data_IF_772238430271
#
_entry.id   IF_772238430271
#
_cell.length_a   1.000
_cell.length_b   1.000
_cell.length_c   1.000
_cell.angle_alpha   90.00
_cell.angle_beta   90.00
_cell.angle_gamma   90.00
#
_symmetry.space_group_name_H-M   'P 1'
#
loop_
_entity.id
_entity.type
_entity.pdbx_description
1 polymer ?
#
# COMPACT_ATOMS: atom_id res chain seq x y z
N UNK A 1 -30.48 36.74 41.72
CA UNK A 1 -29.49 37.99 41.63
C UNK A 1 -28.73 37.26 42.44
N UNK A 2 -27.08 37.85 42.28
CA UNK A 2 -25.45 37.20 42.70
C UNK A 2 -24.88 35.94 42.36
N UNK A 3 -23.89 35.98 41.78
CA UNK A 3 -22.51 36.38 41.70
C UNK A 3 -21.43 36.60 40.68
N UNK A 4 -21.46 37.55 39.86
CA UNK A 4 -19.72 37.87 38.92
C UNK A 4 -18.87 38.46 39.85
N UNK A 5 -18.16 37.05 40.17
CA UNK A 5 -16.50 37.48 40.31
C UNK A 5 -15.92 36.10 39.35
N UNK A 6 -15.21 35.79 37.84
CA UNK A 6 -14.53 37.02 37.63
C UNK A 6 -13.38 37.19 38.50
N UNK A 7 -11.86 36.78 38.59
CA UNK A 7 -10.84 37.08 38.20
C UNK A 7 -9.55 36.60 38.24
N UNK A 8 -8.42 36.37 37.02
CA UNK A 8 -7.00 36.29 37.12
C UNK A 8 -6.75 34.38 37.27
N UNK A 9 -5.92 34.06 36.97
CA UNK A 9 -4.55 34.44 36.20
C UNK A 9 -3.67 33.09 35.92
N UNK A 10 -3.65 33.52 34.67
CA UNK A 10 -2.36 33.04 33.93
C UNK A 10 -1.97 31.70 33.76
N UNK A 11 -2.35 31.00 32.11
CA UNK A 11 -1.49 30.30 31.38
C UNK A 11 -0.12 30.36 31.70
N UNK A 12 0.49 28.80 31.95
CA UNK A 12 1.70 28.39 32.23
C UNK A 12 1.74 26.93 31.08
N UNK A 13 1.97 27.68 29.93
CA UNK A 13 2.76 27.07 28.78
C UNK A 13 3.59 25.95 29.19
N UNK A 14 3.82 24.91 29.28
CA UNK A 14 4.77 23.85 28.68
C UNK A 14 4.73 22.74 28.25
N UNK A 15 5.02 22.60 26.91
CA UNK A 15 5.49 21.78 26.46
C UNK A 15 4.86 20.61 26.07
N UNK A 16 4.13 20.91 25.15
CA UNK A 16 3.54 19.82 24.27
C UNK A 16 4.99 19.24 23.62
N UNK A 17 5.22 17.95 23.70
CA UNK A 17 6.40 17.24 22.95
C UNK A 17 6.37 17.21 21.57
N UNK A 18 6.28 17.89 20.67
CA UNK A 18 5.97 17.38 19.27
C UNK A 18 7.11 16.29 18.64
N UNK A 19 6.42 15.24 19.32
CA UNK A 19 6.54 13.92 18.57
C UNK A 19 7.26 13.84 17.19
N UNK A 20 8.39 13.31 16.83
CA UNK A 20 8.54 13.50 15.64
C UNK A 20 8.25 12.40 14.73
N UNK A 21 6.71 12.39 14.45
CA UNK A 21 5.53 11.25 13.89
C UNK A 21 6.25 11.22 12.58
N UNK A 22 6.90 12.42 11.85
CA UNK A 22 7.27 12.97 10.59
C UNK A 22 8.56 12.57 10.34
N UNK A 23 9.37 11.86 10.72
CA UNK A 23 10.83 10.92 10.24
C UNK A 23 10.53 10.43 9.75
N UNK A 24 9.68 11.24 8.04
CA UNK A 24 9.84 10.46 6.55
C UNK A 24 11.62 10.54 6.17
N UNK A 25 11.70 9.59 6.06
CA UNK A 25 12.30 9.44 4.75
C UNK A 25 12.95 7.94 4.17
N UNK A 26 12.02 6.49 4.36
CA UNK A 26 11.95 5.35 4.34
C UNK A 26 11.01 4.80 4.59
N UNK A 27 10.14 4.92 3.70
CA UNK A 27 8.84 4.56 3.02
C UNK A 27 9.20 3.47 2.33
N UNK A 28 8.85 2.24 3.00
CA UNK A 28 9.10 1.08 2.05
C UNK A 28 10.60 0.48 1.74
N UNK A 29 11.24 0.06 2.33
CA UNK A 29 12.27 -1.02 1.38
C UNK A 29 11.58 -1.93 0.73
N UNK A 30 11.27 -2.77 -0.61
CA UNK A 30 10.68 -3.17 -1.06
C UNK A 30 10.43 -4.38 -0.54
N UNK A 31 9.32 -4.83 0.21
CA UNK A 31 9.07 -5.93 1.04
C UNK A 31 9.99 -7.06 -0.26
N UNK A 32 11.20 -7.74 0.03
CA UNK A 32 11.61 -9.01 -0.34
C UNK A 32 10.75 -10.05 -0.26
N UNK A 33 10.74 -10.20 -1.58
CA UNK A 33 9.35 -11.64 -1.97
C UNK A 33 9.99 -12.96 -2.00
N UNK A 34 10.47 -14.01 -1.91
CA UNK A 34 11.59 -15.22 -1.79
C UNK A 34 10.31 -15.71 -3.42
N UNK A 35 11.52 -15.84 -4.41
CA UNK A 35 11.71 -16.33 -5.45
C UNK A 35 10.54 -15.49 -6.43
N UNK A 36 10.41 -13.96 -6.20
CA UNK A 36 9.72 -12.76 -7.04
C UNK A 36 10.57 -11.73 -6.76
N UNK A 37 10.41 -11.12 -8.03
CA UNK A 37 11.27 -10.03 -8.14
C UNK A 37 10.11 -8.51 -8.03
N UNK A 38 10.38 -7.30 -7.96
CA UNK A 38 9.54 -6.21 -8.59
C UNK A 38 9.93 -6.13 -10.20
N UNK A 39 8.78 -6.36 -10.80
CA UNK A 39 9.10 -5.92 -12.07
C UNK A 39 9.20 -4.60 -12.71
N UNK A 40 7.96 -4.22 -11.73
CA UNK A 40 7.99 -2.46 -12.25
C UNK A 40 6.44 -2.60 -11.73
N UNK A 41 5.80 -0.96 -12.38
CA UNK A 41 4.77 -0.92 -11.38
C UNK A 41 3.86 -0.53 -12.80
N UNK A 42 2.57 -1.63 -13.41
CA UNK A 42 1.67 -2.00 -14.45
C UNK A 42 0.99 -1.31 -14.76
N UNK A 43 0.45 -0.88 -15.74
CA UNK A 43 -0.22 -0.20 -16.30
C UNK A 43 -1.99 -0.74 -16.38
N UNK A 44 -3.25 -0.82 -15.41
CA UNK A 44 -4.60 -0.89 -16.24
C UNK A 44 -4.85 -0.48 -17.08
N UNK A 45 -5.79 -1.06 -18.20
CA UNK A 45 -6.88 -0.17 -19.02
C UNK A 45 -7.57 0.23 -18.42
N UNK A 46 -8.39 1.36 -18.92
CA UNK A 46 -9.93 1.74 -18.26
C UNK A 46 -10.41 0.24 -18.45
N UNK A 47 -10.44 -0.56 -19.53
CA UNK A 47 -11.13 -1.46 -19.78
C UNK A 47 -10.90 -2.49 -19.72
N UNK A 48 -9.69 -3.10 -18.93
CA UNK A 48 -9.25 -3.96 -19.32
C UNK A 48 -8.20 -4.49 -17.79
N UNK A 49 -8.36 -5.26 -17.66
CA UNK A 49 -6.83 -5.53 -15.96
C UNK A 49 -5.47 -5.98 -16.64
N UNK A 50 -4.50 -5.78 -16.19
CA UNK A 50 -3.11 -5.66 -16.29
C UNK A 50 -2.78 -7.55 -16.45
N UNK A 51 -3.75 -7.79 -15.45
CA UNK A 51 -3.32 -9.32 -14.93
C UNK A 51 -4.83 -10.02 -14.90
N UNK A 52 -5.00 -11.12 -15.53
CA UNK A 52 -6.38 -11.76 -16.00
C UNK A 52 -6.94 -12.83 -15.69
N UNK A 53 -6.00 -13.92 -14.72
CA UNK A 53 -6.02 -14.53 -13.93
C UNK A 53 -6.58 -14.40 -12.51
N UNK A 54 -6.65 -15.30 -11.40
CA UNK A 54 -7.31 -15.21 -9.98
C UNK A 54 -7.06 -13.61 -9.41
N UNK A 55 -8.19 -13.42 -8.45
CA UNK A 55 -7.87 -12.54 -8.11
C UNK A 55 -8.54 -12.68 -6.63
N UNK A 56 -7.66 -11.93 -5.29
CA UNK A 56 -8.39 -11.92 -3.99
C UNK A 56 -8.47 -11.18 -3.58
N UNK A 57 -9.48 -10.78 -2.42
CA UNK A 57 -9.35 -9.50 -2.07
C UNK A 57 -9.41 -9.86 -0.31
N UNK A 58 -8.86 -9.19 0.39
CA UNK A 58 -8.86 -9.35 2.16
C UNK A 58 -8.69 -7.72 2.79
N UNK A 59 -9.30 -7.59 3.47
CA UNK A 59 -9.02 -5.94 4.46
C UNK A 59 -7.68 -5.79 4.87
N UNK A 60 -7.53 -6.97 5.66
CA UNK A 60 -5.72 -7.34 6.01
C UNK A 60 -4.89 -7.97 5.24
N UNK A 61 -5.18 -7.66 3.47
CA UNK A 61 -3.74 -8.55 2.86
C UNK A 61 -2.73 -7.53 2.72
N UNK A 62 -1.93 -8.73 3.21
CA UNK A 62 -0.23 -8.48 2.92
C UNK A 62 0.60 -8.71 1.87
N UNK A 63 1.39 -7.97 1.24
CA UNK A 63 2.22 -8.62 0.60
C UNK A 63 2.75 -10.22 0.40
N UNK A 64 3.19 -10.39 1.46
CA UNK A 64 3.71 -11.87 1.92
C UNK A 64 2.37 -13.13 1.58
N UNK A 65 0.92 -12.35 1.66
CA UNK A 65 -0.09 -13.52 1.22
C UNK A 65 -0.63 -13.58 0.11
N UNK A 66 -0.36 -12.42 -0.52
CA UNK A 66 -0.40 -12.26 -1.84
C UNK A 66 0.76 -13.12 -2.53
N UNK A 67 1.99 -13.30 -2.54
CA UNK A 67 3.25 -14.13 -2.91
C UNK A 67 2.74 -15.30 -2.69
N UNK A 68 2.00 -16.18 -1.45
CA UNK A 68 1.31 -16.84 -0.80
C UNK A 68 0.67 -17.73 -1.62
N UNK A 69 -0.25 -16.85 -2.18
CA UNK A 69 -1.77 -17.22 -2.94
C UNK A 69 -1.37 -17.32 -4.63
N UNK A 70 -0.02 -16.45 -4.97
CA UNK A 70 0.12 -16.28 -6.46
C UNK A 70 1.14 -17.40 -6.45
N UNK A 71 2.31 -18.57 -5.54
CA UNK A 71 3.14 -19.14 -5.70
C UNK A 71 2.60 -19.88 -6.90
N UNK A 72 3.71 -20.36 -7.81
CA UNK A 72 3.59 -21.54 -8.71
C UNK A 72 2.97 -20.37 -10.53
N UNK A 73 3.16 -19.10 -9.88
CA UNK A 73 2.42 -18.05 -11.09
C UNK A 73 3.85 -17.52 -11.57
N UNK A 74 3.70 -16.51 -13.07
CA UNK A 74 4.76 -16.09 -13.25
C UNK A 74 4.23 -14.63 -12.89
N UNK A 75 3.42 -14.19 -12.70
CA UNK A 75 2.90 -12.59 -12.14
C UNK A 75 1.76 -12.33 -11.10
N UNK A 76 2.05 -11.46 -10.10
CA UNK A 76 1.37 -11.03 -9.58
C UNK A 76 1.38 -9.86 -9.00
N UNK A 77 -0.12 -9.12 -8.69
CA UNK A 77 -0.16 -7.91 -8.10
C UNK A 77 -0.78 -7.62 -6.97
N UNK A 78 -0.42 -6.48 -6.39
CA UNK A 78 -0.82 -6.11 -5.08
C UNK A 78 -1.38 -4.40 -5.30
N UNK A 79 -2.91 -4.00 -5.35
CA UNK A 79 -3.83 -3.07 -5.82
C UNK A 79 -4.46 -3.32 -4.16
N UNK A 80 -4.72 -1.47 -3.89
CA UNK A 80 -5.69 -0.99 -2.76
C UNK A 80 -5.19 -0.99 -1.71
N UNK A 81 -3.46 -1.81 -1.44
CA UNK A 81 -3.72 -2.10 0.30
C UNK A 81 -4.76 -3.38 0.12
N UNK A 82 -5.50 -3.91 -0.78
CA UNK A 82 -6.28 -4.75 -0.49
C UNK A 82 -6.74 -6.37 -1.13
N UNK A 83 -6.42 -6.14 -2.62
CA UNK A 83 -6.25 -6.86 -3.50
C UNK A 83 -5.21 -7.29 -4.02
N UNK A 84 -4.98 -8.66 -4.38
CA UNK A 84 -4.28 -9.54 -5.56
C UNK A 84 -4.47 -9.76 -6.51
N UNK A 85 -4.05 -9.82 -8.06
CA UNK A 85 -4.33 -10.49 -8.81
C UNK A 85 -2.92 -10.98 -9.62
N UNK A 86 -3.30 -12.23 -10.06
CA UNK A 86 -2.42 -13.65 -10.83
C UNK A 86 -2.67 -13.85 -11.94
N UNK A 87 -1.77 -13.73 -12.54
CA UNK A 87 -1.49 -14.29 -13.94
C UNK A 87 -0.41 -14.95 -14.56
N UNK A 88 -0.38 -15.44 -15.67
CA UNK A 88 0.65 -16.17 -16.47
C UNK A 88 1.18 -15.32 -17.21
N UNK A 89 0.31 -13.89 -17.96
CA UNK A 89 1.02 -12.79 -18.50
C UNK A 89 0.88 -11.30 -18.16
N UNK A 90 1.44 -10.39 -18.36
CA UNK A 90 1.12 -9.47 -17.98
C UNK A 90 0.82 -8.26 -18.87
N UNK A 91 -0.29 -7.42 -19.43
CA UNK A 91 -0.16 -6.30 -20.27
C UNK A 91 -0.14 -5.32 -19.69
N UNK A 92 0.74 -4.36 -19.52
CA UNK A 92 0.73 -2.75 -19.54
C UNK A 92 0.02 -2.11 -20.17
N UNK A 93 -1.36 -1.38 -19.83
CA UNK A 93 -2.10 -0.66 -20.34
C UNK A 93 -1.18 0.79 -20.16
N UNK A 94 -1.78 1.88 -21.46
CA UNK A 94 -1.10 3.04 -21.60
C UNK A 94 -1.56 3.91 -20.55
N UNK A 95 -2.56 3.80 -19.71
CA UNK A 95 -2.67 4.93 -18.46
C UNK A 95 -2.14 4.39 -17.24
N UNK A 96 -2.52 5.01 -16.42
CA UNK A 96 -2.18 5.60 -14.69
C UNK A 96 -2.90 4.32 -13.46
N UNK A 97 -3.77 3.53 -14.06
CA UNK A 97 -4.73 2.74 -12.69
C UNK A 97 -3.57 1.45 -12.52
N UNK A 98 -3.42 1.99 -11.09
CA UNK A 98 -2.63 1.28 -10.53
C UNK A 98 -2.39 -0.01 -10.07
N UNK A 99 -1.71 -0.72 -10.42
CA UNK A 99 -0.97 -2.14 -9.79
C UNK A 99 0.36 -1.44 -9.40
N UNK A 100 0.16 -0.54 -8.22
CA UNK A 100 1.52 -0.06 -7.55
C UNK A 100 2.72 -1.03 -7.76
N UNK A 101 2.48 -2.52 -7.47
CA UNK A 101 3.71 -2.87 -7.24
C UNK A 101 3.18 -4.05 -7.73
N UNK A 102 3.49 -4.69 -8.95
CA UNK A 102 3.79 -6.05 -10.05
C UNK A 102 5.05 -6.87 -9.62
N UNK A 103 4.86 -7.67 -9.16
CA UNK A 103 6.29 -9.00 -9.24
C UNK A 103 6.00 -9.84 -9.80
N UNK A 104 7.38 -10.46 -10.30
CA UNK A 104 7.38 -11.77 -11.90
C UNK A 104 8.09 -12.66 -10.79
N UNK A 105 7.76 -13.89 -11.13
CA UNK A 105 8.77 -14.33 -10.53
C UNK A 105 10.42 -14.09 -11.18
N UNK A 106 11.17 -14.36 -9.87
CA UNK A 106 12.56 -14.89 -10.34
C UNK A 106 13.17 -16.02 -10.74
N UNK A 107 13.50 -16.17 -12.10
CA UNK A 107 13.91 -17.46 -12.09
C UNK A 107 15.59 -17.57 -12.46
#
# INVERSE_FOLDING_TARGET
MQNAALTAIFLLAIGLNASPVHAASKWRAAAVIPGYEFSGCYTEATAQRALTGSALFDDQLMIKKCAAACEGFEYFGFEYGRETYVGSNAFPGPDNTLLPRMLRRAH
#
